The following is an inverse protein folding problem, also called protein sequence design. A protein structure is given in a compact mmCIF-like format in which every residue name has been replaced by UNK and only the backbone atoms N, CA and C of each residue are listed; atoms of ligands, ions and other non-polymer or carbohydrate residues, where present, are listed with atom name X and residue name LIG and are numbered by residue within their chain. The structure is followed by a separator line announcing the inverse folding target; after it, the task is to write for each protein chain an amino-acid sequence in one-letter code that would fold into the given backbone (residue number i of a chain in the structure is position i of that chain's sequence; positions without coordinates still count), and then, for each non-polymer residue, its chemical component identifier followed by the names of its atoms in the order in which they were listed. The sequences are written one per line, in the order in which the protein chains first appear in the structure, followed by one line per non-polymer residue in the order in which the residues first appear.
data_IF_940055697993
#
_entry.id   IF_940055697993
#
_cell.length_a   1.000
_cell.length_b   1.000
_cell.length_c   1.000
_cell.angle_alpha   90.00
_cell.angle_beta   90.00
_cell.angle_gamma   90.00
#
_symmetry.space_group_name_H-M   'P 1'
#
loop_
_entity.id
_entity.type
_entity.pdbx_description
1 polymer ?
#
# COMPACT_ATOMS: atom_id res chain seq x y z
N UNK A 1 -14.84 2.06 17.40
CA UNK A 1 -14.61 0.31 17.71
C UNK A 1 -14.11 -0.63 16.36
N UNK A 2 -12.69 -0.38 16.83
CA UNK A 2 -11.57 -1.19 16.36
C UNK A 2 -12.17 -2.34 15.61
N UNK A 3 -12.33 -2.13 14.20
CA UNK A 3 -12.79 -3.67 13.19
C UNK A 3 -11.33 -4.26 13.77
N UNK A 4 -10.53 -4.86 14.77
CA UNK A 4 -9.99 -6.12 14.63
C UNK A 4 -10.37 -7.41 14.07
N UNK A 5 -9.37 -7.50 12.95
CA UNK A 5 -9.07 -8.80 11.86
C UNK A 5 -9.94 -10.01 12.93
N UNK A 6 -10.62 -10.16 12.91
CA UNK A 6 -11.22 -11.33 13.88
C UNK A 6 -11.15 -12.43 13.06
N UNK A 7 -10.05 -13.58 13.37
CA UNK A 7 -10.23 -14.76 12.47
C UNK A 7 -11.12 -15.63 12.88
N UNK A 8 -12.60 -15.65 12.18
CA UNK A 8 -13.39 -16.81 12.70
C UNK A 8 -13.95 -17.45 10.73
N UNK A 9 -13.27 -18.45 10.81
CA UNK A 9 -13.82 -19.39 9.68
C UNK A 9 -12.17 -19.13 8.96
N UNK A 10 -11.98 -20.36 8.24
CA UNK A 10 -10.53 -20.77 7.18
C UNK A 10 -10.44 -19.48 6.57
N UNK A 11 -9.22 -18.65 6.51
CA UNK A 11 -8.67 -17.82 5.49
C UNK A 11 -9.39 -18.04 4.29
N UNK A 12 -10.25 -17.41 3.54
CA UNK A 12 -10.10 -17.67 1.72
C UNK A 12 -9.26 -16.60 1.38
N UNK A 13 -8.28 -17.78 1.19
CA UNK A 13 -6.90 -17.56 -0.04
C UNK A 13 -7.67 -16.99 -1.00
N UNK A 14 -6.58 -15.46 -1.00
CA UNK A 14 -7.11 -14.65 -2.22
C UNK A 14 -5.79 -15.34 -3.52
N UNK A 15 -6.88 -15.63 -4.52
CA UNK A 15 -5.84 -16.19 -5.82
C UNK A 15 -4.81 -15.45 -5.98
N UNK A 16 -4.49 -14.49 -6.32
CA UNK A 16 -3.36 -13.63 -6.62
C UNK A 16 -2.14 -13.59 -5.61
N UNK A 17 -2.48 -14.00 -4.22
CA UNK A 17 -1.17 -14.38 -3.33
C UNK A 17 0.00 -15.02 -3.64
N UNK A 18 -0.35 -16.06 -5.02
CA UNK A 18 0.36 -17.16 -5.58
C UNK A 18 1.01 -16.73 -6.98
N UNK A 19 0.66 -15.32 -7.59
CA UNK A 19 1.25 -15.06 -8.46
C UNK A 19 1.99 -15.29 -9.19
N UNK A 20 2.67 -15.30 -10.22
CA UNK A 20 4.08 -15.58 -10.95
C UNK A 20 4.18 -14.68 -11.74
N UNK A 21 5.23 -14.08 -12.70
CA UNK A 21 5.12 -13.50 -13.97
C UNK A 21 5.03 -14.41 -15.07
N UNK A 22 4.32 -14.57 -15.88
CA UNK A 22 4.09 -15.50 -16.62
C UNK A 22 5.65 -15.23 -18.16
N UNK A 23 5.69 -16.48 -18.60
CA UNK A 23 6.63 -15.98 -19.48
C UNK A 23 6.15 -15.56 -21.30
N UNK A 24 7.32 -14.40 -20.72
CA UNK A 24 6.68 -13.59 -22.58
C UNK A 24 5.63 -12.09 -22.25
N UNK A 25 4.88 -12.01 -21.70
CA UNK A 25 4.11 -10.44 -21.49
C UNK A 25 4.51 -9.87 -19.79
N UNK A 26 5.59 -8.99 -19.47
CA UNK A 26 5.68 -8.23 -18.65
C UNK A 26 4.06 -7.44 -17.91
N UNK A 27 3.01 -7.80 -18.27
CA UNK A 27 1.62 -7.15 -17.81
C UNK A 27 0.97 -8.50 -17.42
N UNK A 28 1.41 -9.75 -17.74
CA UNK A 28 0.58 -10.94 -17.57
C UNK A 28 1.65 -12.07 -16.17
N UNK A 29 0.41 -11.69 -15.01
CA UNK A 29 1.19 -12.78 -14.09
C UNK A 29 -0.15 -13.77 -13.91
N UNK A 30 0.63 -15.42 -13.80
CA UNK A 30 -0.27 -16.85 -13.62
C UNK A 30 -0.08 -17.07 -12.29
N UNK A 31 -0.81 -17.36 -12.24
CA UNK A 31 -1.36 -17.88 -10.84
C UNK A 31 -1.37 -19.13 -11.22
N UNK A 32 -1.11 -20.35 -10.81
CA UNK A 32 -0.89 -21.74 -10.90
C UNK A 32 -1.99 -22.51 -10.34
N UNK A 33 -2.82 -23.68 -11.14
CA UNK A 33 -3.88 -24.29 -10.59
C UNK A 33 -3.92 -24.61 -9.07
N UNK A 34 -2.70 -25.51 -9.03
CA UNK A 34 -2.83 -25.78 -7.76
C UNK A 34 -2.49 -24.70 -6.33
N UNK A 35 -2.47 -23.51 -6.73
CA UNK A 35 -2.92 -22.55 -5.45
C UNK A 35 -4.42 -21.75 -6.08
N UNK A 36 -4.68 -21.90 -6.66
CA UNK A 36 -6.64 -21.73 -6.91
C UNK A 36 -7.71 -22.33 -5.91
N UNK A 37 -8.41 -21.45 -5.57
CA UNK A 37 -9.28 -21.82 -4.47
C UNK A 37 -10.28 -23.10 -5.29
N UNK A 38 -10.94 -23.85 -5.04
CA UNK A 38 -11.71 -24.95 -5.83
C UNK A 38 -12.98 -24.03 -6.60
N UNK A 39 -12.68 -24.74 -7.97
CA UNK A 39 -13.75 -23.73 -9.21
C UNK A 39 -13.43 -22.32 -9.44
N UNK A 40 -12.40 -21.77 -8.71
CA UNK A 40 -11.95 -20.53 -9.33
C UNK A 40 -11.65 -20.13 -10.63
N UNK A 41 -10.72 -21.25 -11.18
CA UNK A 41 -10.77 -21.18 -12.64
C UNK A 41 -11.82 -21.07 -13.05
N UNK A 42 -13.12 -22.43 -13.58
CA UNK A 42 -13.77 -22.52 -13.89
C UNK A 42 -15.12 -21.31 -13.85
N UNK A 43 -15.30 -20.58 -12.64
CA UNK A 43 -16.09 -19.14 -11.88
C UNK A 43 -15.08 -18.12 -13.21
N UNK A 44 -13.74 -17.97 -13.32
CA UNK A 44 -13.46 -17.27 -14.15
C UNK A 44 -13.80 -17.39 -15.54
N UNK A 45 -13.69 -18.33 -16.18
CA UNK A 45 -13.44 -19.10 -17.43
C UNK A 45 -15.34 -18.59 -17.77
N UNK A 46 -16.67 -19.14 -17.26
CA UNK A 46 -18.21 -18.83 -16.73
C UNK A 46 -18.41 -17.34 -17.12
N UNK A 47 -17.39 -16.78 -16.30
CA UNK A 47 -18.18 -14.75 -15.69
C UNK A 47 -19.27 -15.37 -14.75
N UNK A 48 -19.12 -16.48 -14.14
CA UNK A 48 -20.35 -16.52 -13.38
C UNK A 48 -19.81 -16.44 -11.98
N UNK A 49 -19.61 -14.55 -11.93
CA UNK A 49 -19.63 -13.70 -10.51
C UNK A 49 -20.50 -12.78 -10.25
N UNK A 50 -21.03 -12.60 -9.35
CA UNK A 50 -21.36 -10.72 -9.22
C UNK A 50 -20.01 -10.48 -8.35
N UNK A 51 -20.37 -9.05 -8.90
CA UNK A 51 -18.39 -8.69 -8.29
C UNK A 51 -18.78 -7.59 -6.78
N UNK A 52 -18.14 -7.84 -6.22
CA UNK A 52 -18.34 -7.47 -4.55
C UNK A 52 -17.97 -6.32 -5.02
N UNK A 53 -18.50 -4.79 -3.97
CA UNK A 53 -17.53 -3.05 -4.51
C UNK A 53 -16.51 -3.71 -3.26
N UNK A 54 -15.13 -3.03 -4.31
CA UNK A 54 -14.39 -2.75 -3.51
C UNK A 54 -14.11 -1.43 -2.64
N UNK A 55 -13.85 -2.22 -1.16
CA UNK A 55 -13.34 -1.21 -0.11
C UNK A 55 -12.52 -0.05 -0.38
N UNK A 56 -12.42 1.13 0.19
CA UNK A 56 -11.47 2.02 0.56
C UNK A 56 -10.29 1.09 0.91
N UNK A 57 -9.19 1.55 0.14
CA UNK A 57 -7.69 1.32 0.67
C UNK A 57 -6.45 2.29 0.47
N UNK A 58 -5.23 2.51 1.46
CA UNK A 58 -4.70 2.74 0.88
C UNK A 58 -3.01 2.30 1.17
N UNK A 59 -2.08 2.45 0.54
CA UNK A 59 -1.01 1.88 0.27
C UNK A 59 0.12 3.13 0.73
N UNK A 60 1.04 2.82 1.30
CA UNK A 60 2.37 4.34 1.12
C UNK A 60 3.37 3.61 0.45
N UNK A 61 4.58 3.65 -0.12
CA UNK A 61 5.76 3.42 -0.12
C UNK A 61 6.79 4.41 -0.04
N UNK A 62 7.36 4.05 1.50
CA UNK A 62 8.19 4.75 2.13
C UNK A 62 9.54 4.52 1.09
N UNK A 63 9.83 5.80 0.93
CA UNK A 63 11.36 5.51 -0.10
C UNK A 63 12.35 6.51 0.96
N UNK A 64 13.45 6.62 0.80
CA UNK A 64 14.77 7.12 1.28
C UNK A 64 16.14 7.07 0.35
N UNK A 65 16.49 7.60 0.23
CA UNK A 65 18.08 7.73 -0.21
C UNK A 65 18.84 6.83 0.48
N UNK A 66 19.07 5.41 -0.81
CA UNK A 66 20.58 4.58 -0.26
C UNK A 66 21.63 5.05 -0.92
N UNK A 67 22.48 3.78 -0.24
CA UNK A 67 23.97 4.67 -0.80
C UNK A 67 23.85 4.59 -2.84
N UNK A 68 23.56 3.56 -3.54
CA UNK A 68 23.17 3.59 -4.83
C UNK A 68 22.06 3.85 -5.37
N UNK A 69 21.31 4.90 -4.61
CA UNK A 69 19.53 6.00 -5.28
C UNK A 69 18.91 5.41 -4.44
N UNK A 70 17.55 5.46 -4.98
CA UNK A 70 16.47 5.55 -4.12
C UNK A 70 15.87 4.06 -3.65
N UNK A 71 16.13 3.56 -2.46
CA UNK A 71 15.27 2.66 -1.39
C UNK A 71 13.76 2.57 -1.54
N UNK A 72 13.26 1.43 -1.60
CA UNK A 72 12.03 1.37 -0.98
C UNK A 72 11.66 0.34 0.09
N UNK A 73 11.21 0.73 1.36
CA UNK A 73 10.90 -0.52 1.72
C UNK A 73 9.73 -1.28 1.87
N UNK A 74 10.11 -3.08 1.59
CA UNK A 74 9.31 -3.54 1.86
C UNK A 74 9.03 -4.56 3.18
N UNK A 75 8.24 -4.96 3.07
CA UNK A 75 7.38 -5.67 5.11
C UNK A 75 7.55 -7.47 4.29
N UNK A 76 7.77 -8.08 4.64
CA UNK A 76 7.21 -9.62 4.62
C UNK A 76 5.68 -9.57 5.64
N UNK A 77 4.69 -10.40 5.00
CA UNK A 77 3.58 -10.71 5.78
C UNK A 77 4.03 -12.23 5.96
N UNK A 78 3.54 -12.39 7.37
CA UNK A 78 3.31 -13.62 8.15
C UNK A 78 2.45 -14.58 7.30
N UNK A 79 3.11 -16.09 7.38
CA UNK A 79 2.43 -17.26 6.59
C UNK A 79 1.33 -17.32 6.82
N UNK A 80 0.92 -17.06 7.98
CA UNK A 80 -0.69 -16.98 8.28
C UNK A 80 -1.23 -16.43 8.22
N UNK A 81 -1.12 -15.19 7.37
CA UNK A 81 -2.04 -13.82 6.68
C UNK A 81 -2.90 -14.77 5.75
N UNK A 82 -4.43 -14.11 6.07
CA UNK A 82 -5.03 -14.75 4.93
C UNK A 82 -5.23 -14.36 3.74
N UNK A 83 -4.47 -13.24 3.58
CA UNK A 83 -4.36 -12.71 2.61
C UNK A 83 -2.96 -11.86 2.34
N UNK A 84 -2.40 -12.80 0.48
CA UNK A 84 -1.05 -12.20 0.19
C UNK A 84 -0.21 -12.80 1.48
N UNK A 85 -0.13 -14.40 2.14
CA UNK A 85 0.54 -15.03 2.95
C UNK A 85 2.22 -14.74 2.25
N UNK A 86 3.06 -14.94 3.31
CA UNK A 86 4.79 -14.60 3.03
C UNK A 86 5.11 -13.69 1.35
N UNK A 87 4.19 -12.76 0.93
CA UNK A 87 4.81 -11.60 -0.01
C UNK A 87 5.17 -10.76 0.98
N UNK A 88 5.84 -10.02 0.21
CA UNK A 88 6.25 -8.99 0.31
C UNK A 88 5.69 -7.43 -0.21
N UNK A 89 5.25 -6.55 0.67
CA UNK A 89 4.04 -5.36 0.76
C UNK A 89 4.71 -4.58 0.87
N UNK A 90 3.89 -3.75 0.37
CA UNK A 90 3.92 -1.84 1.16
C UNK A 90 3.39 -1.98 2.39
N UNK A 91 3.36 -1.03 3.38
CA UNK A 91 2.69 -0.84 4.13
C UNK A 91 1.23 0.19 3.57
N UNK A 92 0.20 -0.92 4.46
CA UNK A 92 -0.83 -0.45 4.15
C UNK A 92 -2.59 -0.85 3.93
N UNK A 93 -2.99 -0.40 4.22
CA UNK A 93 -4.98 -0.72 4.67
C UNK A 93 -5.87 -0.56 4.37
N UNK A 94 -6.97 -0.82 4.58
CA UNK A 94 -8.50 -0.09 4.84
C UNK A 94 -8.36 1.31 5.21
N UNK A 95 -9.33 2.21 4.34
CA UNK A 95 -9.61 3.38 4.92
C UNK A 95 -10.83 3.28 6.13
N UNK A 96 -10.91 4.26 7.50
CA UNK A 96 -11.49 3.75 8.81
C UNK A 96 -12.42 4.40 8.42
N UNK A 97 -13.52 4.75 8.96
CA UNK A 97 -13.98 6.05 9.16
C UNK A 97 -13.50 6.94 10.24
N UNK A 98 -12.95 6.77 10.83
CA UNK A 98 -11.91 7.79 11.74
C UNK A 98 -10.33 8.45 10.96
N UNK A 99 -10.38 7.55 9.98
CA UNK A 99 -9.73 8.76 8.76
C UNK A 99 -9.97 9.48 8.25
N UNK A 100 -11.50 9.95 8.21
CA UNK A 100 -12.22 10.94 7.66
C UNK A 100 -12.60 11.74 8.45
N UNK A 101 -12.26 11.86 9.93
CA UNK A 101 -12.59 12.86 11.39
C UNK A 101 -12.21 13.87 10.29
N UNK A 102 -12.56 15.27 10.04
CA UNK A 102 -12.36 16.60 10.10
C UNK A 102 -11.18 17.30 10.91
N UNK A 103 -11.45 16.50 11.98
CA UNK A 103 -10.58 17.32 13.03
C UNK A 103 -9.17 16.69 13.10
N UNK A 104 -9.28 15.38 12.36
CA UNK A 104 -7.63 14.79 11.92
C UNK A 104 -7.04 15.91 10.85
N UNK A 105 -8.21 15.96 9.49
CA UNK A 105 -7.91 17.17 8.62
C UNK A 105 -7.41 18.25 8.69
N UNK A 106 -7.97 18.91 10.04
CA UNK A 106 -7.41 20.20 10.81
C UNK A 106 -6.09 19.84 11.13
N UNK A 107 -5.42 18.89 11.51
CA UNK A 107 -3.89 18.34 11.85
C UNK A 107 -3.12 18.12 10.62
N UNK A 108 -3.31 17.83 9.39
CA UNK A 108 -2.52 17.58 8.39
C UNK A 108 -1.76 18.58 7.64
N UNK A 109 -0.75 18.82 7.33
CA UNK A 109 -0.23 19.73 6.63
C UNK A 109 -0.04 19.00 4.94
N UNK A 110 0.19 20.33 4.40
CA UNK A 110 0.61 19.87 2.45
C UNK A 110 -1.21 20.52 2.09
N UNK A 111 -1.83 19.66 0.74
CA UNK A 111 -2.56 19.99 -0.12
C UNK A 111 -4.21 19.45 1.15
N UNK A 112 -5.42 20.62 0.75
CA UNK A 112 -6.54 20.36 1.63
C UNK A 112 -7.13 19.36 1.32
N UNK A 113 -7.86 18.83 1.70
CA UNK A 113 -8.88 17.63 1.09
C UNK A 113 -9.23 18.19 -0.19
N UNK A 114 -10.06 18.81 -0.20
CA UNK A 114 -10.32 19.72 -1.63
C UNK A 114 -9.59 18.59 -2.78
N UNK A 115 -8.02 19.68 -2.59
CA UNK A 115 -7.06 19.60 -3.61
C UNK A 115 -6.48 17.97 -3.65
N UNK A 116 -6.86 17.14 -2.52
CA UNK A 116 -6.29 15.74 -2.74
C UNK A 116 -7.69 15.20 -3.78
N UNK A 117 -8.82 15.50 -2.89
CA UNK A 117 -10.34 14.83 -3.98
C UNK A 117 -10.05 15.36 -5.60
N UNK A 118 -9.28 16.24 -6.16
CA UNK A 118 -9.48 17.05 -7.14
C UNK A 118 -8.22 15.83 -8.28
N UNK A 119 -7.01 15.37 -7.24
CA UNK A 119 -5.58 14.90 -7.43
C UNK A 119 -6.06 13.28 -7.40
N UNK A 120 -7.08 12.60 -7.01
CA UNK A 120 -7.55 11.70 -6.32
C UNK A 120 -8.84 11.14 -7.25
N UNK A 121 -9.27 12.34 -8.25
CA UNK A 121 -10.26 12.08 -8.73
C UNK A 121 -11.76 11.70 -7.68
N UNK A 122 -11.96 12.41 -7.02
CA UNK A 122 -13.16 11.95 -5.60
C UNK A 122 -13.75 13.13 -6.28
N UNK A 123 -15.63 12.80 -5.55
CA UNK A 123 -16.09 14.20 -5.63
C UNK A 123 -16.17 14.38 -4.03
N UNK A 124 -15.76 13.55 -3.26
CA UNK A 124 -15.88 14.03 -1.64
C UNK A 124 -14.92 14.40 -1.22
N UNK A 125 -14.69 15.52 -0.44
CA UNK A 125 -13.12 15.74 0.13
C UNK A 125 -13.01 15.10 1.36
N UNK A 126 -13.98 14.54 2.25
CA UNK A 126 -13.92 13.57 3.33
C UNK A 126 -13.16 12.22 2.90
N UNK A 127 -13.64 11.71 1.44
CA UNK A 127 -13.03 10.57 1.54
C UNK A 127 -11.86 10.86 0.87
N UNK A 128 -11.47 11.91 0.19
CA UNK A 128 -10.02 12.13 0.05
C UNK A 128 -9.00 12.13 1.08
N UNK A 129 -9.76 12.72 1.98
CA UNK A 129 -8.49 12.95 3.45
C UNK A 129 -8.31 11.59 4.11
N UNK A 130 -9.65 10.69 3.89
CA UNK A 130 -9.40 9.46 4.73
C UNK A 130 -8.49 8.43 3.42
N UNK A 131 -8.13 8.38 2.96
CA UNK A 131 -7.04 7.70 2.44
C UNK A 131 -5.53 8.43 2.37
N UNK A 132 -5.52 9.74 2.63
CA UNK A 132 -3.94 10.51 2.66
C UNK A 132 -4.17 9.59 4.24
N UNK A 133 -5.33 10.04 5.34
CA UNK A 133 -4.59 9.33 6.30
C UNK A 133 -4.57 8.24 6.76
N UNK A 134 -5.54 7.34 5.99
CA UNK A 134 -5.27 5.82 6.04
C UNK A 134 -3.70 5.55 5.67
N UNK A 135 -3.07 6.32 4.86
CA UNK A 135 -1.41 6.16 4.53
C UNK A 135 -0.85 6.51 5.25
N UNK A 136 -1.00 7.38 6.03
CA UNK A 136 0.25 7.83 7.13
C UNK A 136 0.32 6.82 8.37
N UNK A 137 -1.05 7.00 8.55
CA UNK A 137 -1.41 5.66 9.68
C UNK A 137 -1.15 4.25 9.55
N UNK A 138 -1.53 4.07 8.36
CA UNK A 138 -1.04 2.26 8.19
C UNK A 138 0.99 2.07 8.62
N UNK A 139 1.63 3.21 7.64
CA UNK A 139 2.74 3.48 7.99
C UNK A 139 3.41 3.64 9.10
N UNK A 140 2.38 4.39 9.87
CA UNK A 140 3.19 4.40 11.24
C UNK A 140 2.76 3.00 12.28
N UNK A 141 1.65 2.52 12.11
CA UNK A 141 1.33 1.13 12.21
C UNK A 141 2.00 0.38 12.45
N UNK A 142 2.34 -0.03 11.00
CA UNK A 142 2.81 -1.22 10.12
C UNK A 142 4.06 -1.35 10.10
N UNK A 143 5.37 -0.11 10.71
CA UNK A 143 7.06 0.61 9.98
C UNK A 143 7.44 1.04 11.95
N UNK A 144 6.77 1.82 12.42
CA UNK A 144 6.90 2.84 13.17
C UNK A 144 6.87 4.02 12.92
N UNK A 145 7.17 4.36 11.49
CA UNK A 145 7.45 5.65 10.55
C UNK A 145 6.65 6.61 10.64
N UNK A 146 6.52 7.53 11.49
CA UNK A 146 5.66 8.59 11.99
C UNK A 146 5.62 9.37 10.83
N UNK A 147 5.14 9.97 10.00
CA UNK A 147 4.90 10.90 8.91
C UNK A 147 4.10 12.14 9.56
N UNK A 148 4.95 12.92 10.60
CA UNK A 148 4.90 14.23 11.44
C UNK A 148 5.61 15.09 11.39
N UNK A 149 5.14 16.00 12.06
CA UNK A 149 6.06 17.88 12.80
C UNK A 149 5.49 17.57 13.71
N UNK A 150 6.28 17.98 15.11
CA UNK A 150 5.52 18.92 16.00
C UNK A 150 5.24 20.76 15.93
N UNK A 151 4.45 20.42 16.56
CA UNK A 151 3.75 22.02 16.30
C UNK A 151 4.68 23.02 16.47
N UNK A 152 5.22 24.04 15.54
CA UNK A 152 6.40 25.31 15.68
C UNK A 152 8.17 24.53 15.68
N UNK A 153 7.64 22.96 15.15
CA UNK A 153 9.27 21.89 15.01
C UNK A 153 9.10 21.09 13.91
N UNK A 154 10.51 21.14 13.06
CA UNK A 154 10.33 20.36 12.20
C UNK A 154 10.32 18.83 12.08
N UNK A 155 10.81 18.18 11.44
CA UNK A 155 10.14 16.80 11.27
C UNK A 155 10.59 16.23 12.92
N UNK A 156 9.49 14.88 13.05
CA UNK A 156 9.86 14.26 14.31
C UNK A 156 10.90 13.34 14.37
N UNK A 157 12.04 13.62 15.25
CA UNK A 157 13.08 13.06 15.24
C UNK A 157 13.17 11.76 16.27
N UNK A 158 14.14 10.89 15.78
CA UNK A 158 14.39 9.72 16.65
C UNK A 158 14.50 9.62 18.21
N UNK A 159 14.73 10.75 18.87
CA UNK A 159 15.09 10.99 20.61
C UNK A 159 13.33 11.04 21.00
N UNK A 160 12.37 10.97 20.02
CA UNK A 160 11.08 10.87 20.64
C UNK A 160 10.79 9.46 20.04
N UNK A 161 11.49 8.52 19.89
CA UNK A 161 11.37 7.33 19.31
C UNK A 161 10.59 5.84 20.75
N UNK A 162 10.61 6.23 21.91
CA UNK A 162 10.41 5.54 22.90
C UNK A 162 8.80 6.25 22.99
N UNK A 163 8.20 7.35 23.32
CA UNK A 163 7.18 7.45 23.36
C UNK A 163 6.25 7.82 22.25
N UNK A 164 6.78 7.64 20.83
CA UNK A 164 5.86 7.47 19.77
C UNK A 164 5.51 5.76 20.00
N UNK A 165 6.68 4.92 20.44
CA UNK A 165 6.26 3.26 20.64
C UNK A 165 4.83 3.24 21.53
N UNK A 166 5.41 3.77 22.44
CA UNK A 166 4.15 3.93 23.60
C UNK A 166 2.56 4.48 22.71
N UNK A 167 2.27 5.22 22.14
CA UNK A 167 1.12 6.07 21.38
C UNK A 167 0.68 4.48 19.99
N UNK A 168 1.93 4.08 19.12
CA UNK A 168 1.45 3.52 18.69
C UNK A 168 0.91 1.90 18.86
N UNK A 169 1.39 1.57 20.34
CA UNK A 169 1.02 0.54 21.07
C UNK A 169 -0.16 0.32 21.46
N UNK A 170 -0.57 1.97 21.95
CA UNK A 170 -1.88 2.39 22.40
C UNK A 170 -3.01 2.45 21.03
N UNK A 171 -2.36 2.63 20.14
CA UNK A 171 -3.35 3.42 18.21
C UNK A 171 -3.42 1.64 18.01
N UNK A 172 -2.30 0.66 18.08
CA UNK A 172 -2.65 -0.83 17.55
C UNK A 172 -3.33 -1.61 18.37
N UNK A 173 -3.74 -1.48 19.85
CA UNK A 173 -4.09 -1.81 20.42
C UNK A 173 -5.65 -1.22 20.54
N UNK A 174 -6.11 -0.14 19.62
CA UNK A 174 -7.48 0.52 19.49
C UNK A 174 -8.01 1.24 21.40
N UNK A 175 -6.85 1.71 21.53
CA UNK A 175 -6.68 2.29 23.03
C UNK A 175 -7.06 3.88 22.41
N UNK A 176 -6.49 4.56 21.91
CA UNK A 176 -6.53 5.64 21.32
C UNK A 176 -6.59 5.46 19.35
N UNK A 177 -7.08 6.95 19.05
CA UNK A 177 -7.30 6.65 17.56
C UNK A 177 -5.72 7.83 17.01
N UNK A 178 -5.98 7.55 15.46
CA UNK A 178 -4.70 8.48 14.91
C UNK A 178 -5.06 9.90 15.28
N UNK A 179 -6.08 10.42 15.42
CA UNK A 179 -6.54 12.23 15.88
C UNK A 179 -6.27 12.12 17.35
N UNK A 180 -6.12 11.46 18.44
CA UNK A 180 -5.89 11.48 20.00
C UNK A 180 -4.09 11.31 19.88
N UNK A 181 -3.43 10.54 19.05
CA UNK A 181 -2.06 10.08 19.12
C UNK A 181 -1.71 11.79 18.83
N UNK A 182 -1.72 11.80 17.20
CA UNK A 182 -1.72 13.37 16.90
C UNK A 182 -1.73 14.55 17.91
N UNK A 183 -2.90 15.06 18.17
CA UNK A 183 -3.33 15.84 19.31
C UNK A 183 -2.62 15.67 20.52
N UNK A 184 -2.79 14.52 20.93
CA UNK A 184 -1.90 14.42 22.53
C UNK A 184 -0.37 14.62 22.57
N UNK A 185 -0.06 14.24 21.60
CA UNK A 185 1.64 14.39 21.07
C UNK A 185 1.81 15.86 20.70
N UNK A 186 1.00 16.72 20.37
CA UNK A 186 1.53 18.18 20.05
C UNK A 186 1.79 18.07 18.41
N UNK A 187 1.44 17.01 17.61
CA UNK A 187 1.70 17.03 16.06
C UNK A 187 1.35 17.21 15.09
N UNK A 188 1.64 17.31 13.97
CA UNK A 188 0.86 17.40 12.51
C UNK A 188 1.15 16.18 11.58
N UNK A 189 0.26 15.51 10.99
CA UNK A 189 0.72 14.89 9.49
C UNK A 189 1.13 15.63 9.09
N UNK A 190 2.17 15.01 8.15
CA UNK A 190 3.08 15.03 6.94
C UNK A 190 2.19 15.09 5.72
N UNK A 191 1.63 15.24 5.15
CA UNK A 191 0.39 14.96 3.99
C UNK A 191 1.12 15.75 3.37
N UNK A 192 1.47 16.67 3.03
CA UNK A 192 2.85 17.10 2.14
C UNK A 192 4.03 16.55 1.51
N UNK A 193 4.41 15.58 2.44
CA UNK A 193 5.39 14.75 2.12
C UNK A 193 4.58 13.07 1.11
N UNK A 194 3.54 13.26 0.80
CA UNK A 194 3.12 12.22 -0.27
C UNK A 194 3.05 12.92 -1.33
N UNK A 195 3.11 11.57 -1.90
CA UNK A 195 2.92 11.98 -3.93
C UNK A 195 1.99 10.74 -4.20
N UNK A 196 1.23 11.33 -4.96
CA UNK A 196 0.10 10.53 -5.60
C UNK A 196 0.45 9.11 -6.52
N UNK A 197 0.98 7.87 -6.31
CA UNK A 197 1.70 7.54 -7.17
C UNK A 197 1.26 6.22 -8.36
N UNK A 198 0.04 5.63 -7.63
CA UNK A 198 -0.73 5.19 -8.35
C UNK A 198 -2.40 4.29 -7.91
N UNK A 199 -2.84 4.08 -8.56
CA UNK A 199 -4.39 3.05 -8.29
C UNK A 199 -4.96 2.13 -8.59
N UNK A 200 -4.77 0.90 -7.80
CA UNK A 200 -5.56 -0.19 -7.75
C UNK A 200 -6.52 -0.66 -7.64
N UNK A 201 -7.34 -1.02 -8.63
CA UNK A 201 -8.65 -2.02 -8.22
C UNK A 201 -8.67 -3.40 -8.39
N UNK A 202 -8.83 -4.25 -7.11
CA UNK A 202 -9.03 -5.83 -7.36
C UNK A 202 -9.56 -6.02 -8.39
N UNK A 203 -9.08 -7.52 -8.94
CA UNK A 203 -9.98 -8.21 -10.02
C UNK A 203 -11.52 -8.61 -10.12
N UNK A 204 -12.44 -8.36 -10.97
CA UNK A 204 -13.81 -8.29 -10.28
C UNK A 204 -14.11 -10.24 -9.29
N UNK A 205 -13.34 -10.82 -10.15
CA UNK A 205 -13.33 -12.26 -9.78
C UNK A 205 -13.40 -13.18 -8.17
N UNK A 206 -12.69 -11.63 -7.91
CA UNK A 206 -12.29 -11.97 -6.00
C UNK A 206 -12.65 -11.84 -5.34
N UNK A 207 -13.22 -12.46 -4.25
CA UNK A 207 -14.09 -12.08 -3.53
C UNK A 207 -14.00 -11.02 -2.01
N UNK A 208 -12.70 -10.69 -1.99
CA UNK A 208 -12.60 -9.30 -1.15
C UNK A 208 -11.49 -8.47 -2.15
N UNK A 209 -12.34 -7.01 -2.42
CA UNK A 209 -11.56 -6.74 -3.20
C UNK A 209 -11.48 -4.91 -2.86
N UNK A 210 -10.36 -4.29 -2.95
CA UNK A 210 -9.92 -3.22 -2.79
C UNK A 210 -9.84 -1.96 -3.81
N UNK A 211 -10.26 -1.05 -4.00
CA UNK A 211 -10.13 0.33 -4.04
C UNK A 211 -9.09 1.51 -3.85
N UNK A 212 -7.42 0.77 -4.21
CA UNK A 212 -6.34 0.90 -3.40
C UNK A 212 -5.57 2.23 -3.80
N UNK A 213 -5.47 3.24 -3.20
CA UNK A 213 -4.67 4.50 -3.38
C UNK A 213 -3.44 4.43 -2.90
N UNK A 214 -2.55 4.02 -3.77
CA UNK A 214 -0.63 3.93 -3.79
C UNK A 214 -0.09 5.70 -3.59
N UNK A 215 0.37 5.84 -2.19
CA UNK A 215 1.11 7.02 -2.14
C UNK A 215 2.75 6.64 -2.02
N UNK A 216 3.80 7.08 -2.71
CA UNK A 216 5.38 7.64 -2.01
C UNK A 216 5.64 8.67 -1.26
N UNK A 217 6.25 8.42 -0.21
CA UNK A 217 6.89 8.81 1.01
C UNK A 217 8.12 8.96 1.04
N UNK A 218 8.65 9.96 1.36
CA UNK A 218 10.05 10.55 1.83
C UNK A 218 10.29 10.32 2.84
N UNK A 219 11.10 9.27 3.51
CA UNK A 219 11.67 9.61 4.85
C UNK A 219 13.32 9.52 4.92
N UNK A 220 13.68 9.82 6.08
CA UNK A 220 15.56 10.47 6.10
C UNK A 220 15.93 8.65 5.81
N UNK A 221 17.27 8.95 5.57
CA UNK A 221 17.88 7.78 5.22
C UNK A 221 18.34 6.61 6.17
N UNK A 222 19.00 7.64 7.28
CA UNK A 222 18.45 6.88 8.46
C UNK A 222 17.35 6.44 9.39
N UNK A 223 16.00 6.29 8.50
CA UNK A 223 14.75 5.89 9.14
C UNK A 223 14.87 4.19 9.64
N UNK A 224 14.61 4.27 10.81
CA UNK A 224 14.60 2.41 11.06
C UNK A 224 13.34 1.70 11.32
N UNK A 225 12.81 1.35 10.90
CA UNK A 225 11.65 0.10 10.54
C UNK A 225 11.60 -0.83 12.08
N UNK A 226 10.37 -0.38 12.40
CA UNK A 226 9.66 -1.64 13.59
C UNK A 226 8.65 -2.28 13.05
N UNK A 227 9.02 -3.94 13.30
CA UNK A 227 7.52 -4.16 11.88
C UNK A 227 6.81 -4.62 13.53
N UNK A 228 5.82 -4.57 12.55
CA UNK A 228 4.62 -5.28 13.64
C UNK A 228 4.21 -6.54 14.12
N UNK A 229 5.45 -7.25 14.68
CA UNK A 229 5.36 -8.37 14.78
C UNK A 229 3.75 -9.44 14.51
N UNK A 230 2.64 -9.28 15.10
CA UNK A 230 1.71 -9.61 14.86
C UNK A 230 1.22 -10.15 13.15
N UNK A 231 1.49 -8.99 12.62
CA UNK A 231 1.12 -9.43 11.33
C UNK A 231 2.31 -9.03 10.27
N UNK A 232 3.39 -8.89 10.17
CA UNK A 232 4.88 -8.48 9.89
C UNK A 232 5.69 -9.17 10.60
N UNK A 233 6.82 -10.32 9.43
CA UNK A 233 7.69 -11.27 10.25
C UNK A 233 9.40 -10.32 9.93
N UNK A 234 9.30 -9.39 8.47
CA UNK A 234 10.74 -8.98 8.37
C UNK A 234 10.88 -7.82 7.64
N UNK A 235 11.62 -6.87 7.57
CA UNK A 235 11.46 -5.49 6.87
C UNK A 235 12.72 -5.66 6.32
N UNK A 236 12.62 -4.92 4.55
CA UNK A 236 13.95 -5.26 3.72
C UNK A 236 13.69 -3.43 3.39
N UNK A 237 14.71 -2.44 3.29
CA UNK A 237 15.20 -1.59 2.40
C UNK A 237 15.87 -2.34 1.55
N UNK A 238 15.47 -1.86 -0.17
CA UNK A 238 15.63 -2.29 -1.65
C UNK A 238 15.98 -1.39 -2.32
N UNK A 239 16.76 -1.54 -3.40
CA UNK A 239 16.49 -1.02 -4.52
C UNK A 239 15.07 -1.31 -5.73
N UNK A 240 14.71 -0.25 -6.45
CA UNK A 240 13.76 -0.62 -6.68
C UNK A 240 13.88 -1.91 -7.92
N UNK A 241 15.06 -1.40 -8.71
CA UNK A 241 15.34 -3.02 -9.54
C UNK A 241 15.53 -3.87 -8.60
N UNK A 242 16.24 -4.10 -7.47
CA UNK A 242 17.18 -5.22 -7.14
C UNK A 242 15.80 -6.11 -6.34
N UNK A 243 14.75 -5.28 -6.02
CA UNK A 243 13.41 -5.79 -5.40
C UNK A 243 12.48 -6.32 -6.75
N UNK A 244 12.44 -5.73 -8.12
CA UNK A 244 12.24 -6.36 -9.25
C UNK A 244 13.04 -7.89 -9.53
N UNK A 245 13.77 -7.76 -9.51
CA UNK A 245 15.33 -8.82 -9.75
C UNK A 245 15.23 -9.77 -9.24
N UNK A 246 14.86 -9.98 -7.59
CA UNK A 246 14.48 -11.23 -7.02
C UNK A 246 13.40 -11.55 -6.93
N UNK A 247 12.26 -10.63 -7.09
CA UNK A 247 10.92 -10.99 -7.65
C UNK A 247 10.68 -12.16 -9.02
N UNK A 248 11.74 -11.85 -10.06
CA UNK A 248 11.95 -12.77 -11.32
C UNK A 248 12.50 -13.88 -11.00
N UNK A 249 13.51 -13.87 -10.14
CA UNK A 249 13.92 -15.28 -9.83
C UNK A 249 13.29 -16.05 -8.33
N UNK A 250 12.14 -15.39 -8.02
CA UNK A 250 11.26 -16.63 -7.24
C UNK A 250 11.63 -16.35 -6.01
N UNK A 251 13.13 -15.38 -5.86
CA UNK A 251 13.34 -15.07 -4.26
C UNK A 251 11.93 -14.38 -3.65
N UNK A 252 11.86 -13.55 -3.87
CA UNK A 252 10.68 -12.23 -3.33
C UNK A 252 9.29 -13.10 -4.08
N UNK A 253 8.25 -13.36 -2.99
CA UNK A 253 6.68 -13.43 -3.50
C UNK A 253 6.28 -11.96 -3.52
N UNK A 254 5.67 -11.28 -4.56
CA UNK A 254 5.04 -10.13 -4.32
C UNK A 254 3.83 -10.05 -5.65
N UNK A 255 2.66 -9.21 -4.96
CA UNK A 255 1.44 -9.09 -5.65
C UNK A 255 1.92 -8.31 -6.92
N UNK A 256 1.20 -8.38 -8.23
CA UNK A 256 1.30 -7.40 -9.66
C UNK A 256 0.79 -6.19 -8.65
N UNK A 257 0.46 -5.35 -8.16
CA UNK A 257 0.60 -4.34 -7.87
C UNK A 257 2.29 -3.85 -7.83
N UNK A 258 2.36 -4.34 -6.31
CA UNK A 258 3.71 -4.12 -5.78
C UNK A 258 4.95 -4.24 -6.90
N UNK A 259 4.86 -5.12 -7.64
CA UNK A 259 6.06 -5.51 -8.75
C UNK A 259 5.83 -4.22 -9.51
N UNK A 260 5.07 -4.17 -10.27
CA UNK A 260 4.61 -2.89 -11.05
C UNK A 260 5.22 -1.39 -10.64
N UNK A 261 4.77 -1.25 -9.57
CA UNK A 261 4.81 -0.40 -8.87
C UNK A 261 6.40 0.07 -8.60
N UNK A 262 7.43 -0.97 -8.11
CA UNK A 262 8.81 -1.04 -8.29
C UNK A 262 9.47 -1.03 -9.62
N UNK A 263 8.64 -1.48 -10.62
CA UNK A 263 9.02 -1.50 -11.88
C UNK A 263 9.07 -0.07 -12.40
N UNK A 264 8.12 0.85 -12.00
CA UNK A 264 8.41 2.51 -12.15
C UNK A 264 8.90 2.80 -11.38
N UNK A 265 9.23 2.64 -10.73
CA UNK A 265 10.08 3.27 -9.58
C UNK A 265 11.60 3.30 -9.68
N UNK A 266 11.84 1.86 -10.09
CA UNK A 266 13.31 1.84 -11.22
C UNK A 266 13.57 2.42 -12.14
N UNK A 267 12.79 3.36 -12.72
CA UNK A 267 13.06 4.42 -13.63
C UNK A 267 13.43 5.16 -13.46
N UNK A 268 13.65 5.65 -11.70
CA UNK A 268 14.21 6.71 -11.27
C UNK A 268 15.78 6.71 -10.72
N UNK A 269 16.87 7.59 -10.71
CA UNK A 269 17.97 7.66 -10.14
C UNK A 269 18.11 7.99 -9.23
N UNK A 270 17.02 8.69 -8.46
CA UNK A 270 17.25 9.82 -7.68
C UNK A 270 15.91 10.56 -7.25
N UNK A 271 15.55 10.85 -5.95
CA UNK A 271 14.30 10.97 -5.14
C UNK A 271 14.00 11.82 -6.21
N UNK A 272 14.90 13.18 -5.90
CA UNK A 272 14.19 14.19 -6.60
C UNK A 272 12.94 14.53 -7.93
N UNK A 273 14.29 13.65 -8.82
CA UNK A 273 13.86 13.24 -10.09
C UNK A 273 12.36 12.35 -10.37
N UNK A 274 12.31 11.56 -8.94
CA UNK A 274 11.11 10.91 -8.98
C UNK A 274 10.03 11.80 -8.60
N UNK A 275 10.28 12.67 -7.34
CA UNK A 275 9.36 13.64 -7.00
C UNK A 275 8.69 14.31 -8.22
N UNK A 276 9.52 15.52 -8.78
CA UNK A 276 9.18 15.96 -10.02
C UNK A 276 8.55 15.40 -11.06
N UNK A 277 8.90 14.08 -11.22
CA UNK A 277 7.79 13.09 -12.53
C UNK A 277 6.53 12.91 -12.36
N UNK A 278 6.21 12.78 -10.64
CA UNK A 278 5.01 12.29 -10.20
C UNK A 278 4.06 13.27 -9.16
N UNK A 279 4.49 14.66 -8.90
CA UNK A 279 3.62 15.62 -8.67
C UNK A 279 2.69 15.60 -9.51
N UNK A 280 2.62 15.97 -10.60
CA UNK A 280 1.44 16.74 -11.40
C UNK A 280 1.17 15.28 -12.35
N UNK A 281 1.42 13.65 -12.32
CA UNK A 281 1.28 13.42 -12.96
C UNK A 281 -0.30 12.63 -13.00
N UNK A 282 -0.83 12.38 -14.12
CA UNK A 282 -1.95 11.56 -13.97
C UNK A 282 -1.62 10.32 -13.33
N UNK A 283 -2.88 9.67 -12.74
CA UNK A 283 -3.12 8.46 -12.45
C UNK A 283 -4.16 7.87 -12.50
N UNK A 284 -4.52 6.78 -13.46
CA UNK A 284 -5.38 6.17 -14.19
C UNK A 284 -5.60 4.81 -12.98
N UNK A 285 -7.12 4.85 -12.73
CA UNK A 285 -6.94 3.82 -11.97
C UNK A 285 -6.75 2.58 -12.84
N UNK A 286 -5.88 1.37 -12.56
CA UNK A 286 -6.08 -0.26 -12.89
C UNK A 286 -6.68 -1.03 -12.60
N UNK A 287 -7.59 -1.38 -13.10
CA UNK A 287 -8.56 -2.72 -12.83
C UNK A 287 -8.01 -3.97 -13.85
N UNK A 288 -6.79 -5.05 -12.94
CA UNK A 288 -6.38 -6.05 -13.95
C UNK A 288 -7.56 -7.35 -14.17
N UNK A 289 -7.50 -7.75 -15.52
CA UNK A 289 -8.50 -8.62 -15.61
C UNK A 289 -8.03 -9.90 -15.27
N UNK A 290 -9.00 -11.48 -15.27
CA UNK A 290 -8.76 -12.55 -14.66
C UNK A 290 -9.23 -13.25 -16.09
N UNK A 291 -8.18 -14.36 -16.38
CA UNK A 291 -8.36 -15.24 -18.06
C UNK A 291 -7.95 -16.50 -17.32
N UNK A 292 -9.29 -17.56 -17.65
CA UNK A 292 -8.52 -19.04 -17.83
C UNK A 292 -7.13 -18.73 -18.58
N UNK A 293 -6.31 -19.50 -18.13
CA UNK A 293 -5.09 -19.80 -18.62
C UNK A 293 -4.93 -21.63 -18.65
N UNK A 294 -3.98 -22.67 -19.34
CA UNK A 294 -4.22 -23.91 -19.23
C UNK A 294 -3.17 -24.27 -17.90
N UNK A 295 -2.66 -23.29 -17.40
CA UNK A 295 -1.77 -23.68 -15.95
C UNK A 295 -2.19 -23.13 -15.03
N UNK A 296 -3.68 -22.30 -15.18
CA UNK A 296 -4.51 -21.79 -14.10
C UNK A 296 -5.01 -20.27 -14.44
N UNK A 297 -5.05 -19.27 -13.92
CA UNK A 297 -5.20 -18.02 -14.47
C UNK A 297 -4.42 -16.91 -14.20
N UNK A 298 -4.48 -16.66 -15.47
CA UNK A 298 -3.72 -15.56 -15.84
C UNK A 298 -4.25 -14.09 -15.44
N UNK A 299 -3.57 -13.08 -14.83
CA UNK A 299 -4.17 -11.59 -14.18
C UNK A 299 -3.05 -11.04 -15.37
N UNK A 300 -4.50 -10.36 -16.12
CA UNK A 300 -3.84 -9.36 -17.38
C UNK A 300 -4.02 -7.83 -16.42
N UNK A 301 -2.28 -7.57 -16.98
CA UNK A 301 -2.78 -6.20 -16.69
C UNK A 301 -2.90 -5.04 -17.10
N UNK A 302 -3.84 -3.78 -17.43
CA UNK A 302 -3.65 -2.87 -19.03
C UNK A 302 -2.21 -2.59 -18.93
N UNK A 303 -2.17 -2.36 -20.33
CA UNK A 303 -0.65 -1.36 -20.46
C UNK A 303 -1.06 -0.18 -20.61
N UNK A 304 -0.52 0.95 -19.54
CA UNK A 304 -0.47 2.01 -19.52
C UNK A 304 -0.49 2.85 -21.09
N UNK A 305 -1.68 3.15 -21.64
CA UNK A 305 -0.96 3.92 -22.93
C UNK A 305 0.01 5.15 -22.36
N UNK A 306 0.95 5.12 -22.87
CA UNK A 306 1.57 6.04 -22.96
C UNK A 306 1.11 7.19 -23.53
N UNK A 307 0.69 8.41 -22.44
CA UNK A 307 0.24 9.71 -22.96
C UNK A 307 1.09 10.09 -24.53
N UNK A 308 0.52 9.98 -25.59
CA UNK A 308 1.47 10.57 -27.21
C UNK A 308 0.89 11.87 -26.70
#
# INVERSE_FOLDING_TARGET
MAYRWHMTSEPERTAASAARRATGDPNTFLIPEEHLPPGFAEKVQSGGFQPVEPRPAATVVLLREGPAGPEALLLRRHRRSGFAADAWVFPGGVVDDADRDPALGERMDGPSAAEWAARLGLADPAEAQGYVAAALREAFEETGILLARWDGVGAVHAEAAASLEVARRALLGGVVGMRETVVGNGMRLSGDALVYLAHWITPEPEPRRYDTRFFAARVPADAECVVHEAELVEARWLSPAEAVARFHTGELKMLPPTVRTLARLAEFHALPELWDALRDAPVPAILPRMRRHPEGVAIEVPQENGGA
#
